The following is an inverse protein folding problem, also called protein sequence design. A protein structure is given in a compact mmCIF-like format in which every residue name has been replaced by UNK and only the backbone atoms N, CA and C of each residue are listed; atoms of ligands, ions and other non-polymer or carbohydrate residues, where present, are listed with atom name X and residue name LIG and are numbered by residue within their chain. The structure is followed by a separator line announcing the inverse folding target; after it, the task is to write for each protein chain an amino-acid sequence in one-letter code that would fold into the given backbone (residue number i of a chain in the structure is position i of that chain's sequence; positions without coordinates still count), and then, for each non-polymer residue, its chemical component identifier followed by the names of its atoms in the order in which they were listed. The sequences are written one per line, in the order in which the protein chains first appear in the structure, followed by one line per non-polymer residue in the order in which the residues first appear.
data_IF_832719342195
#
_entry.id   IF_832719342195
#
_cell.length_a   1.000
_cell.length_b   1.000
_cell.length_c   1.000
_cell.angle_alpha   90.00
_cell.angle_beta   90.00
_cell.angle_gamma   90.00
#
_symmetry.space_group_name_H-M   'P 1'
#
loop_
_entity.id
_entity.type
_entity.pdbx_description
1 polymer ?
#
# COMPACT_ATOMS: atom_id res chain seq x y z
N UNK A 1 18.21 -12.84 -21.33
CA UNK A 1 17.86 -11.80 -20.84
C UNK A 1 17.98 -12.41 -19.51
N UNK A 2 18.46 -11.14 -18.28
CA UNK A 2 17.85 -10.96 -17.22
C UNK A 2 16.57 -10.95 -16.62
N UNK A 3 16.57 -12.21 -15.77
CA UNK A 3 15.07 -11.45 -14.48
C UNK A 3 14.77 -10.20 -14.29
N UNK A 4 14.18 -9.86 -14.66
CA UNK A 4 13.34 -8.35 -14.10
C UNK A 4 12.40 -8.34 -12.89
N UNK A 5 12.64 -7.77 -12.02
CA UNK A 5 11.62 -7.30 -10.72
C UNK A 5 10.78 -6.57 -11.48
N UNK A 6 9.45 -6.22 -11.37
CA UNK A 6 8.80 -4.76 -11.55
C UNK A 6 7.85 -4.83 -10.17
N UNK A 7 8.03 -3.64 -9.27
CA UNK A 7 7.15 -3.40 -8.27
C UNK A 7 6.10 -2.76 -8.54
N UNK A 8 4.99 -2.53 -8.14
CA UNK A 8 4.50 -1.78 -8.62
C UNK A 8 3.33 -0.97 -7.33
N UNK A 9 3.65 0.11 -6.89
CA UNK A 9 2.91 0.83 -6.13
C UNK A 9 1.73 1.60 -6.55
N UNK A 10 0.66 0.82 -5.61
CA UNK A 10 -0.41 0.57 -6.52
C UNK A 10 -1.58 2.14 -6.20
N UNK A 11 -1.54 2.74 -4.75
CA UNK A 11 -2.36 4.11 -4.58
C UNK A 11 -1.23 5.08 -3.64
N UNK A 12 -0.16 4.25 -2.98
CA UNK A 12 0.13 5.28 -2.00
C UNK A 12 -1.06 6.36 -1.09
N UNK A 13 -0.22 7.18 -1.13
CA UNK A 13 -1.05 7.67 0.50
C UNK A 13 -1.59 9.18 0.01
N UNK A 14 -1.15 10.04 -0.74
CA UNK A 14 -1.18 11.23 -0.87
C UNK A 14 -1.96 12.03 -2.11
N UNK A 15 -1.78 10.85 -3.45
CA UNK A 15 -2.45 11.08 -4.66
C UNK A 15 -4.14 11.37 -4.28
N UNK A 16 -4.69 11.84 -5.06
CA UNK A 16 -5.97 12.30 -4.35
C UNK A 16 -7.11 12.33 -5.84
N UNK A 17 -8.44 11.87 -5.84
CA UNK A 17 -9.17 12.04 -7.32
C UNK A 17 -8.96 13.12 -7.96
N UNK A 18 -9.41 14.81 -7.13
CA UNK A 18 -8.30 15.52 -7.93
C UNK A 18 -8.18 15.93 -9.03
N UNK A 19 -6.54 14.97 -8.56
CA UNK A 19 -5.30 14.93 -9.39
C UNK A 19 -5.50 13.79 -10.26
N UNK A 20 -5.93 12.86 -10.51
CA UNK A 20 -6.29 11.94 -10.93
C UNK A 20 -7.81 10.95 -10.89
N UNK A 21 -8.35 11.22 -11.83
CA UNK A 21 -9.81 9.69 -11.34
C UNK A 21 -9.62 8.38 -11.04
N UNK A 22 -8.24 8.29 -11.71
CA UNK A 22 -7.69 6.57 -11.48
C UNK A 22 -7.27 6.19 -10.62
N UNK A 23 -7.09 7.02 -9.50
CA UNK A 23 -6.41 6.45 -8.20
C UNK A 23 -7.37 5.92 -7.58
N UNK A 24 -6.98 4.09 -7.22
CA UNK A 24 -7.86 3.65 -7.14
C UNK A 24 -8.16 3.75 -4.95
N UNK A 25 -8.95 3.66 -4.57
CA UNK A 25 -9.07 4.26 -2.99
C UNK A 25 -10.20 2.91 -2.28
N UNK A 26 -11.26 2.52 -2.91
CA UNK A 26 -11.66 1.56 -1.60
C UNK A 26 -11.25 0.50 -1.90
N UNK A 27 -10.97 -0.53 -0.86
CA UNK A 27 -10.54 -2.24 -1.15
C UNK A 27 -10.78 -2.85 -2.35
N UNK A 28 -11.74 -2.69 -2.77
CA UNK A 28 -11.82 -3.39 -4.08
C UNK A 28 -11.43 -2.92 -5.49
N UNK A 29 -11.59 -1.45 -4.96
CA UNK A 29 -10.53 -0.88 -6.54
C UNK A 29 -9.36 -1.06 -6.35
N UNK A 30 -8.27 -1.12 -5.46
CA UNK A 30 -6.91 -1.31 -4.41
C UNK A 30 -6.39 -2.98 -4.98
N UNK A 31 -7.16 -3.80 -4.54
CA UNK A 31 -7.40 -5.14 -4.92
C UNK A 31 -7.26 -5.18 -6.81
N UNK A 32 -8.30 -4.97 -6.69
CA UNK A 32 -8.48 -5.05 -8.64
C UNK A 32 -6.83 -4.30 -9.33
N UNK A 33 -6.84 -3.14 -8.93
CA UNK A 33 -5.64 -2.82 -9.93
C UNK A 33 -4.23 -3.35 -9.88
N UNK A 34 -4.31 -4.14 -8.44
CA UNK A 34 -3.10 -5.25 -8.03
C UNK A 34 -3.20 -5.80 -8.88
N UNK A 35 -3.84 -6.51 -8.72
CA UNK A 35 -4.32 -8.33 -9.59
C UNK A 35 -4.00 -7.68 -11.34
N UNK A 36 -4.44 -6.66 -11.68
CA UNK A 36 -4.36 -5.69 -13.49
C UNK A 36 -2.62 -5.87 -13.06
N UNK A 37 -2.06 -5.18 -12.43
CA UNK A 37 -0.67 -5.14 -11.95
C UNK A 37 0.07 -6.20 -12.40
N UNK A 38 -0.29 -7.53 -11.36
CA UNK A 38 0.18 -8.87 -11.85
C UNK A 38 0.21 -9.15 -13.21
N UNK A 39 -1.35 -9.35 -13.78
CA UNK A 39 -1.21 -9.86 -14.97
C UNK A 39 -0.45 -9.12 -16.22
N UNK A 40 -0.21 -8.20 -15.93
CA UNK A 40 0.51 -7.06 -16.52
C UNK A 40 2.48 -7.75 -16.07
N UNK A 41 2.92 -8.48 -15.62
CA UNK A 41 3.49 -8.47 -15.09
C UNK A 41 4.57 -8.11 -13.74
N UNK A 42 4.01 -7.16 -12.99
CA UNK A 42 4.32 -7.15 -11.83
C UNK A 42 4.60 -8.42 -10.46
N UNK A 43 5.54 -8.81 -10.40
CA UNK A 43 6.13 -9.15 -9.27
C UNK A 43 5.99 -9.02 -7.83
N UNK A 44 6.15 -7.68 -7.54
CA UNK A 44 6.08 -7.75 -6.48
C UNK A 44 4.61 -6.46 -6.12
N UNK A 45 3.89 -6.33 -5.17
CA UNK A 45 2.52 -5.50 -5.17
C UNK A 45 3.14 -4.46 -3.90
N UNK A 46 3.16 -3.09 -3.97
CA UNK A 46 3.69 -2.00 -2.63
C UNK A 46 2.16 -1.47 -2.77
N UNK A 47 1.68 -1.80 -1.17
CA UNK A 47 0.46 -1.73 -1.14
C UNK A 47 0.18 -0.70 0.32
N UNK A 48 -0.77 0.71 0.19
CA UNK A 48 -1.37 1.13 0.80
C UNK A 48 -2.75 1.03 0.85
N UNK A 49 -3.34 1.21 1.86
CA UNK A 49 -4.67 1.78 2.10
C UNK A 49 -5.57 2.80 2.25
N UNK A 50 -6.52 3.19 2.13
CA UNK A 50 -6.90 4.33 1.72
C UNK A 50 -8.30 4.25 2.74
N UNK A 51 -8.86 5.05 3.55
CA UNK A 51 -10.58 5.37 3.72
C UNK A 51 -10.98 5.61 2.75
N UNK A 52 -12.05 4.99 2.47
CA UNK A 52 -13.41 5.15 1.32
C UNK A 52 -14.39 6.13 1.31
N UNK A 53 -14.02 6.68 2.30
CA UNK A 53 -15.23 7.58 2.84
C UNK A 53 -14.62 9.38 2.68
N UNK A 54 -13.23 9.11 3.13
CA UNK A 54 -12.30 10.74 3.37
C UNK A 54 -11.14 9.89 1.72
N UNK A 55 -10.91 9.06 1.25
CA UNK A 55 -9.89 9.13 0.46
C UNK A 55 -8.71 9.09 0.56
N UNK A 56 -8.63 9.62 1.77
CA UNK A 56 -6.62 9.80 2.93
C UNK A 56 -6.25 8.30 2.74
N UNK A 57 -5.13 8.11 3.37
CA UNK A 57 -4.39 7.15 3.88
C UNK A 57 -5.08 6.50 5.10
N UNK A 58 -4.79 5.32 5.48
CA UNK A 58 -5.34 4.65 6.65
C UNK A 58 -4.35 3.47 7.06
N UNK A 59 -4.33 3.17 8.15
CA UNK A 59 -3.77 2.07 8.77
C UNK A 59 -4.69 0.94 9.66
N UNK A 60 -5.94 1.39 8.96
CA UNK A 60 -7.45 0.13 9.20
C UNK A 60 -6.64 -1.15 9.12
N UNK A 61 -6.84 -2.16 10.02
CA UNK A 61 -6.43 -3.40 9.84
C UNK A 61 -7.98 -4.35 8.95
N UNK A 62 -9.04 -3.78 8.93
CA UNK A 62 -10.33 -4.56 8.30
C UNK A 62 -10.12 -4.04 6.59
N UNK A 63 -9.46 -2.96 5.96
CA UNK A 63 -9.32 -2.36 5.06
C UNK A 63 -8.04 -2.96 4.54
N UNK A 64 -7.04 -3.33 5.29
CA UNK A 64 -5.78 -3.70 4.65
C UNK A 64 -6.24 -6.02 4.28
N UNK A 65 -6.71 -6.29 5.88
CA UNK A 65 -7.35 -7.96 5.43
C UNK A 65 -8.34 -7.81 4.31
N UNK A 66 -9.00 -6.91 3.83
CA UNK A 66 -9.80 -7.38 2.54
C UNK A 66 -9.37 -6.93 1.13
N UNK A 67 -7.96 -6.11 1.12
CA UNK A 67 -7.00 -5.91 0.08
C UNK A 67 -6.16 -7.10 0.06
N UNK A 68 -5.53 -8.02 1.43
CA UNK A 68 -4.79 -8.71 0.93
C UNK A 68 -5.46 -10.14 1.04
N UNK A 69 -6.53 -10.46 1.11
CA UNK A 69 -7.42 -11.50 0.88
C UNK A 69 -7.56 -11.62 -0.43
N UNK A 70 -7.76 -10.43 -1.04
CA UNK A 70 -8.51 -10.17 -2.82
C UNK A 70 -7.34 -10.35 -3.35
N UNK A 71 -6.28 -9.64 -3.31
CA UNK A 71 -5.14 -10.08 -4.09
C UNK A 71 -4.07 -11.64 -3.77
N UNK A 72 -4.26 -11.90 -2.78
CA UNK A 72 -3.74 -13.76 -2.63
C UNK A 72 -4.89 -14.36 -3.16
N UNK A 73 -6.22 -14.55 -3.40
CA UNK A 73 -7.05 -15.51 -3.68
C UNK A 73 -6.97 -15.45 -5.28
N UNK A 74 -6.19 -14.32 -6.12
CA UNK A 74 -5.83 -14.09 -7.67
C UNK A 74 -4.89 -14.26 -7.98
N UNK A 75 -3.81 -14.16 -7.17
CA UNK A 75 -2.40 -13.95 -7.74
C UNK A 75 -1.32 -14.56 -6.61
N UNK A 76 0.00 -14.87 -7.06
CA UNK A 76 1.49 -15.07 -6.33
C UNK A 76 1.55 -14.12 -5.91
N UNK A 77 1.63 -12.77 -6.43
CA UNK A 77 2.41 -11.64 -5.97
C UNK A 77 2.80 -11.89 -4.67
N UNK A 78 4.71 -10.80 -4.59
CA UNK A 78 4.71 -11.35 -3.45
C UNK A 78 4.29 -9.57 -2.84
N UNK A 79 3.40 -9.65 -1.80
CA UNK A 79 3.16 -8.28 -1.05
C UNK A 79 3.85 -7.74 -0.03
N UNK A 80 4.27 -6.21 -0.69
CA UNK A 80 4.95 -5.68 0.15
C UNK A 80 4.07 -4.66 0.94
N UNK A 81 3.62 -4.75 2.25
CA UNK A 81 2.89 -4.12 2.88
C UNK A 81 3.33 -3.32 3.53
N UNK A 82 2.95 -1.73 3.33
CA UNK A 82 3.72 -0.53 4.14
C UNK A 82 3.46 -0.31 5.47
N UNK A 83 4.67 0.00 5.98
CA UNK A 83 5.29 0.17 7.76
C UNK A 83 5.16 1.47 7.78
N UNK A 84 5.14 2.60 6.55
CA UNK A 84 5.92 3.85 6.76
C UNK A 84 4.75 4.81 7.60
N UNK A 85 3.01 4.32 7.81
CA UNK A 85 2.13 5.16 8.07
C UNK A 85 1.57 5.41 7.54
N UNK A 86 0.85 6.73 7.60
CA UNK A 86 -0.01 8.03 6.81
C UNK A 86 0.81 9.33 6.79
N UNK A 87 1.55 8.85 5.88
CA UNK A 87 2.18 10.54 5.30
C UNK A 87 1.88 12.25 6.29
N UNK A 88 2.34 12.50 6.58
CA UNK A 88 1.99 13.58 7.56
C UNK A 88 1.24 13.21 9.03
N UNK A 89 0.68 12.01 9.57
CA UNK A 89 0.66 11.68 10.43
C UNK A 89 1.88 10.88 10.98
N UNK A 90 2.15 11.04 12.24
CA UNK A 90 3.65 10.41 12.50
C UNK A 90 2.37 9.63 13.94
N UNK A 91 1.68 8.31 13.41
CA UNK A 91 1.01 7.34 13.89
C UNK A 91 2.49 6.89 14.80
N UNK A 92 1.86 6.38 15.56
CA UNK A 92 3.03 5.61 16.89
C UNK A 92 3.34 4.20 16.46
N UNK A 93 4.81 4.04 16.63
CA UNK A 93 4.88 2.82 16.33
C UNK A 93 4.61 1.23 15.98
N UNK A 94 3.64 1.05 17.04
CA UNK A 94 2.84 0.01 16.60
C UNK A 94 1.87 0.15 15.61
N UNK A 95 0.81 1.24 15.28
CA UNK A 95 0.08 1.41 14.81
C UNK A 95 0.38 1.07 13.38
N UNK A 96 1.95 1.79 13.01
CA UNK A 96 2.51 1.50 11.54
C UNK A 96 2.80 0.26 11.42
N UNK A 97 3.36 -0.45 12.32
CA UNK A 97 3.73 -2.06 12.46
C UNK A 97 2.24 -3.03 11.80
N UNK A 98 1.00 -2.83 12.59
CA UNK A 98 0.04 -3.73 12.57
C UNK A 98 -0.02 -4.58 11.10
N UNK A 99 0.16 -4.47 9.87
CA UNK A 99 0.29 -5.25 8.73
C UNK A 99 0.77 -6.13 8.48
N UNK A 100 2.06 -6.28 9.64
CA UNK A 100 3.01 -7.47 9.69
C UNK A 100 2.10 -8.68 10.59
N UNK A 101 0.52 -8.78 10.97
CA UNK A 101 -0.49 -9.29 11.37
C UNK A 101 -0.85 -10.33 10.38
N UNK A 102 -0.31 -9.67 8.98
CA UNK A 102 -0.79 -10.89 7.84
C UNK A 102 -0.14 -11.69 7.43
N UNK A 103 1.41 -11.34 7.92
CA UNK A 103 2.71 -12.25 7.70
C UNK A 103 3.17 -12.28 6.50
N UNK A 104 3.15 -11.01 5.61
CA UNK A 104 3.48 -10.60 4.21
C UNK A 104 4.63 -11.19 3.91
N UNK A 105 4.85 -11.44 2.77
CA UNK A 105 6.28 -11.94 1.93
C UNK A 105 7.22 -10.64 2.41
N UNK A 106 6.77 -9.36 2.02
CA UNK A 106 7.65 -8.65 2.38
C UNK A 106 7.00 -7.15 3.06
N UNK A 107 7.90 -6.56 3.67
CA UNK A 107 7.25 -4.75 4.00
C UNK A 107 7.95 -3.76 3.86
N UNK A 108 7.68 -2.54 3.43
CA UNK A 108 8.63 -1.58 3.69
C UNK A 108 9.49 -1.32 5.11
N UNK A 109 10.56 -0.78 4.92
CA UNK A 109 11.30 -0.26 6.25
C UNK A 109 12.12 0.89 5.80
N UNK A 110 11.19 1.72 6.48
CA UNK A 110 12.01 2.94 6.36
C UNK A 110 13.12 3.15 7.54
N UNK A 111 14.37 3.31 6.94
CA UNK A 111 15.45 3.27 7.49
C UNK A 111 15.86 4.15 8.67
N UNK A 112 15.18 5.46 8.67
CA UNK A 112 15.24 7.07 9.57
C UNK A 112 14.67 7.97 8.95
N UNK A 113 14.25 8.66 9.89
CA UNK A 113 13.56 9.86 9.73
C UNK A 113 14.16 11.05 8.58
N UNK A 114 13.27 11.23 7.90
CA UNK A 114 13.89 12.57 6.94
C UNK A 114 12.62 13.87 6.84
N UNK A 115 13.20 15.37 6.42
CA UNK A 115 12.42 16.05 6.20
C UNK A 115 11.65 16.07 4.83
N UNK A 116 10.26 16.45 5.03
CA UNK A 116 9.23 16.07 3.85
C UNK A 116 8.85 17.72 3.94
N UNK A 117 8.58 18.19 2.35
CA UNK A 117 8.28 19.54 2.17
C UNK A 117 7.37 20.46 3.60
N UNK A 118 6.22 20.00 4.20
CA UNK A 118 5.71 20.56 5.09
C UNK A 118 5.88 19.68 6.30
N UNK A 119 6.22 18.75 6.84
CA UNK A 119 6.38 17.83 7.82
C UNK A 119 7.87 17.04 8.24
N UNK A 120 7.85 16.38 9.14
CA UNK A 120 8.69 15.28 9.22
C UNK A 120 8.32 14.01 9.16
N UNK A 121 9.12 13.16 8.41
CA UNK A 121 8.69 11.73 8.12
C UNK A 121 9.11 11.15 9.29
N UNK A 122 8.54 10.98 10.40
CA UNK A 122 8.96 10.08 11.61
C UNK A 122 8.79 8.78 11.85
#
# INVERSE_FOLDING_TARGET
MEKLIITVGITGSRITRQQTPYIPISPQEIAQSGIEAWKAGASILHIHVRDPKTGLGTQDVSIFKEVVDRIRSETDAILCLTTSGIPGRNLEFRERLTPLSFNPELVSFDAGSINMRENVFL
#
